data_IF_546523606362
#
_entry.id   IF_546523606362
#
_cell.length_a   1.000
_cell.length_b   1.000
_cell.length_c   1.000
_cell.angle_alpha   90.00
_cell.angle_beta   90.00
_cell.angle_gamma   90.00
#
_symmetry.space_group_name_H-M   'P 1'
#
loop_
_entity.id
_entity.type
_entity.pdbx_description
1 polymer ?
#
# COMPACT_ATOMS: atom_id res chain seq x y z
N UNK A 1 5.37 -41.61 -8.28
CA UNK A 1 6.06 -42.19 -8.27
C UNK A 1 7.69 -42.08 -8.42
N UNK A 2 8.56 -40.88 -8.52
CA UNK A 2 9.78 -40.04 -8.81
C UNK A 2 10.91 -40.71 -7.75
N UNK A 3 11.50 -41.95 -8.66
CA UNK A 3 12.47 -42.14 -7.79
C UNK A 3 13.49 -40.53 -7.84
N UNK A 4 14.31 -40.50 -7.05
CA UNK A 4 15.68 -39.64 -6.83
C UNK A 4 16.64 -40.61 -6.88
N UNK A 5 17.02 -40.57 -7.67
CA UNK A 5 18.79 -40.64 -7.76
C UNK A 5 19.34 -40.52 -6.21
N UNK A 6 19.43 -40.81 -5.57
CA UNK A 6 20.45 -40.16 -4.24
C UNK A 6 21.90 -40.31 -4.81
N UNK A 7 23.08 -39.32 -4.86
CA UNK A 7 24.21 -39.48 -5.27
C UNK A 7 24.89 -39.30 -3.84
N UNK A 8 25.74 -40.58 -3.44
CA UNK A 8 26.08 -41.19 -2.50
C UNK A 8 26.81 -40.13 -1.28
N UNK A 9 27.33 -39.16 -1.85
CA UNK A 9 28.35 -38.24 -1.15
C UNK A 9 27.73 -36.61 -0.98
N UNK A 10 26.49 -36.07 -0.97
CA UNK A 10 26.31 -34.61 -1.25
C UNK A 10 25.51 -34.59 0.13
N UNK A 11 26.40 -33.98 1.48
CA UNK A 11 26.07 -33.44 2.69
C UNK A 11 25.65 -32.29 2.28
N UNK A 12 24.21 -32.51 2.66
CA UNK A 12 23.30 -31.63 2.65
C UNK A 12 23.08 -30.54 4.05
N UNK A 13 24.16 -29.79 4.22
CA UNK A 13 24.09 -28.60 5.27
C UNK A 13 22.98 -27.64 5.54
N UNK A 14 21.81 -27.95 6.13
CA UNK A 14 21.12 -27.00 6.58
C UNK A 14 21.83 -25.90 7.35
N UNK A 15 21.25 -24.30 6.51
CA UNK A 15 21.61 -23.21 7.73
C UNK A 15 20.70 -23.51 8.91
N UNK A 16 21.84 -23.21 10.47
CA UNK A 16 20.99 -23.39 11.02
C UNK A 16 19.98 -21.94 11.55
N UNK A 17 20.49 -20.77 11.00
CA UNK A 17 19.43 -19.66 10.83
C UNK A 17 18.59 -20.11 9.48
N UNK A 18 16.95 -20.13 9.96
CA UNK A 18 16.21 -20.19 9.07
C UNK A 18 15.44 -18.07 8.87
N UNK A 19 15.70 -17.71 7.55
CA UNK A 19 15.10 -16.41 7.73
C UNK A 19 13.64 -15.91 7.86
N UNK A 20 13.49 -15.00 8.77
CA UNK A 20 12.35 -14.41 9.41
C UNK A 20 10.96 -14.50 8.08
N UNK A 21 11.21 -14.24 6.92
CA UNK A 21 9.90 -14.77 5.88
C UNK A 21 9.47 -15.91 5.78
N UNK A 22 10.48 -16.97 6.34
CA UNK A 22 9.90 -18.70 6.26
C UNK A 22 8.94 -18.17 7.61
N UNK A 23 9.67 -17.63 8.73
CA UNK A 23 9.25 -18.19 10.20
C UNK A 23 7.95 -17.49 10.07
N UNK A 24 7.44 -16.42 10.12
CA UNK A 24 6.20 -15.59 10.40
C UNK A 24 5.50 -15.62 8.56
N UNK A 25 4.41 -16.09 9.00
CA UNK A 25 3.40 -15.57 7.82
C UNK A 25 3.14 -14.03 7.85
N UNK A 26 3.19 -13.87 6.33
CA UNK A 26 2.40 -12.34 5.81
C UNK A 26 1.27 -11.99 6.65
N UNK A 27 0.96 -11.37 7.22
CA UNK A 27 0.04 -9.95 7.65
C UNK A 27 -1.18 -9.59 6.77
N UNK A 28 -2.18 -9.98 6.66
CA UNK A 28 -3.06 -9.39 5.68
C UNK A 28 -3.44 -8.10 6.38
N UNK A 29 -3.78 -6.71 5.42
CA UNK A 29 -4.33 -5.93 5.72
C UNK A 29 -5.37 -5.12 4.35
N UNK A 30 -6.54 -5.02 5.15
CA UNK A 30 -7.79 -4.20 4.14
C UNK A 30 -7.33 -2.78 4.14
N UNK A 31 -7.17 -2.00 2.80
CA UNK A 31 -6.94 -0.76 2.35
C UNK A 31 -8.04 -0.38 1.47
N UNK A 32 -8.39 0.79 1.68
CA UNK A 32 -9.51 1.25 0.87
C UNK A 32 -8.26 2.09 -0.69
N UNK A 33 -8.70 1.64 -1.97
CA UNK A 33 -8.36 2.02 -3.00
C UNK A 33 -8.91 3.63 -3.48
N UNK A 34 -7.80 4.63 -3.02
CA UNK A 34 -7.98 5.72 -3.50
C UNK A 34 -7.93 6.42 -5.26
N UNK A 35 -8.64 6.03 -6.30
CA UNK A 35 -8.35 6.69 -7.40
C UNK A 35 -8.97 7.91 -7.47
N UNK A 36 -8.40 8.73 -8.66
CA UNK A 36 -9.16 10.04 -9.31
C UNK A 36 -10.61 9.49 -9.78
N UNK A 37 -10.45 8.49 -10.44
CA UNK A 37 -12.22 8.06 -10.99
C UNK A 37 -13.19 7.55 -9.82
N UNK A 38 -12.50 7.04 -8.71
CA UNK A 38 -13.36 6.63 -7.59
C UNK A 38 -13.57 7.52 -7.09
N UNK A 39 -12.83 8.70 -6.72
CA UNK A 39 -13.39 9.88 -6.21
C UNK A 39 -14.23 10.90 -7.12
N UNK A 40 -14.31 10.93 -8.21
CA UNK A 40 -14.87 11.34 -9.01
C UNK A 40 -16.61 11.04 -9.04
N UNK A 41 -16.42 9.42 -9.17
CA UNK A 41 -17.76 8.74 -8.42
C UNK A 41 -18.04 9.18 -7.34
N UNK A 42 -17.41 8.65 -6.34
CA UNK A 42 -18.07 9.89 -4.69
C UNK A 42 -18.73 10.74 -4.89
N UNK A 43 -18.23 11.84 -5.40
CA UNK A 43 -18.49 13.10 -5.84
C UNK A 43 -19.65 13.26 -6.51
N UNK A 44 -20.07 12.83 -7.42
CA UNK A 44 -20.98 12.40 -8.71
C UNK A 44 -22.30 11.63 -7.46
N UNK A 45 -22.14 11.26 -6.48
CA UNK A 45 -22.82 10.21 -5.41
C UNK A 45 -23.61 11.40 -4.75
N UNK A 46 -22.80 12.48 -3.78
CA UNK A 46 -22.65 13.32 -3.09
C UNK A 46 -23.40 13.99 -3.83
N UNK A 47 -23.97 14.88 -4.80
CA UNK A 47 -24.12 15.40 -5.71
C UNK A 47 -25.19 15.45 -5.97
N UNK A 48 -25.57 14.14 -6.06
CA UNK A 48 -27.47 13.72 -6.78
C UNK A 48 -28.02 13.59 -5.15
N UNK A 49 -27.05 13.44 -4.06
CA UNK A 49 -27.97 13.39 -2.28
C UNK A 49 -29.04 14.51 -2.32
N UNK A 50 -30.03 14.46 -1.61
CA UNK A 50 -30.52 15.53 -1.08
C UNK A 50 -30.31 15.87 0.03
N UNK A 51 -29.15 16.31 0.69
CA UNK A 51 -28.92 16.76 1.79
C UNK A 51 -30.29 17.34 2.96
N UNK A 52 -31.01 17.68 2.04
CA UNK A 52 -32.17 18.31 3.20
C UNK A 52 -33.03 17.43 4.17
N UNK A 53 -32.82 16.45 2.81
CA UNK A 53 -33.60 14.89 3.83
C UNK A 53 -33.15 15.00 5.58
N UNK A 54 -31.86 14.97 5.35
CA UNK A 54 -31.11 14.89 6.93
C UNK A 54 -31.42 15.58 7.89
N UNK A 55 -31.33 17.10 7.24
CA UNK A 55 -31.51 18.79 8.06
C UNK A 55 -32.92 18.62 8.63
N UNK A 56 -34.36 18.23 7.81
CA UNK A 56 -35.51 18.03 8.04
C UNK A 56 -36.07 16.76 8.94
N UNK A 57 -35.22 16.24 9.03
CA UNK A 57 -35.55 14.81 9.95
C UNK A 57 -35.06 14.64 11.68
N UNK A 58 -33.77 15.96 11.94
CA UNK A 58 -33.68 15.38 13.05
C UNK A 58 -33.48 17.54 13.63
N UNK A 59 -33.73 17.33 15.08
CA UNK A 59 -33.95 18.67 15.94
C UNK A 59 -32.55 18.93 16.52
N UNK A 60 -31.67 17.99 16.96
CA UNK A 60 -30.51 17.77 17.14
C UNK A 60 -29.26 17.80 16.31
N UNK A 61 -28.50 18.20 16.62
CA UNK A 61 -26.88 19.07 16.30
C UNK A 61 -26.27 17.29 15.74
N UNK A 62 -26.86 17.02 17.02
CA UNK A 62 -25.68 15.48 17.24
C UNK A 62 -26.21 14.64 16.82
N UNK A 63 -27.39 14.47 16.56
CA UNK A 63 -28.02 13.11 15.80
C UNK A 63 -27.90 13.55 14.04
N UNK A 64 -28.34 14.97 13.92
CA UNK A 64 -27.89 15.27 12.46
C UNK A 64 -25.98 15.03 12.12
N UNK A 65 -25.13 15.27 12.92
CA UNK A 65 -23.92 14.86 12.63
C UNK A 65 -23.56 13.17 12.20
N UNK A 66 -24.35 12.50 13.38
CA UNK A 66 -24.17 11.26 13.79
C UNK A 66 -24.89 10.63 11.89
N UNK A 67 -26.07 10.99 12.13
CA UNK A 67 -26.89 10.42 10.36
C UNK A 67 -26.11 10.39 9.52
N UNK A 68 -25.44 11.88 9.19
CA UNK A 68 -24.83 12.30 8.20
C UNK A 68 -23.57 11.36 7.81
N UNK A 69 -22.53 11.13 8.74
CA UNK A 69 -21.72 11.04 9.30
C UNK A 69 -21.90 9.19 8.30
N UNK A 70 -22.84 8.87 9.45
CA UNK A 70 -23.26 7.00 8.61
C UNK A 70 -23.45 6.64 7.24
N UNK A 71 -24.26 7.80 6.81
CA UNK A 71 -24.21 8.00 5.10
C UNK A 71 -23.57 7.88 4.43
N UNK A 72 -22.28 9.17 5.06
CA UNK A 72 -21.48 8.78 4.17
C UNK A 72 -20.50 7.73 4.26
N UNK A 73 -20.21 7.66 5.22
CA UNK A 73 -19.45 5.93 5.74
C UNK A 73 -20.01 4.96 4.70
N UNK A 74 -21.32 4.60 4.48
CA UNK A 74 -22.11 4.15 3.75
C UNK A 74 -21.74 4.52 2.03
N UNK A 75 -21.88 5.63 1.57
CA UNK A 75 -21.34 5.81 0.13
C UNK A 75 -19.86 5.35 0.14
N UNK A 76 -19.06 5.34 0.91
CA UNK A 76 -17.77 5.25 1.04
C UNK A 76 -17.80 3.66 0.79
N UNK A 77 -18.05 3.29 1.23
CA UNK A 77 -18.31 1.81 1.43
C UNK A 77 -19.06 0.67 0.13
N UNK A 78 -19.87 1.38 -0.48
CA UNK A 78 -20.76 1.31 -1.81
C UNK A 78 -19.64 1.37 -2.79
N UNK A 79 -18.63 3.01 -3.12
CA UNK A 79 -18.32 3.28 -4.12
C UNK A 79 -16.77 2.69 -3.90
N UNK A 80 -16.25 2.71 -2.58
CA UNK A 80 -14.81 2.56 -2.70
C UNK A 80 -14.06 1.38 -2.83
N UNK A 81 -13.62 0.85 -3.97
CA UNK A 81 -12.81 -0.72 -3.54
C UNK A 81 -12.15 -0.81 -2.51
N UNK A 82 -12.35 -1.90 -2.21
CA UNK A 82 -11.10 -3.05 -0.67
C UNK A 82 -10.61 -2.98 -1.52
N UNK A 83 -8.95 -3.85 -1.49
CA UNK A 83 -7.92 -4.29 -1.46
C UNK A 83 -7.72 -4.91 -0.44
N UNK A 84 -7.05 -6.34 -0.47
CA UNK A 84 -6.27 -7.12 0.35
C UNK A 84 -4.67 -6.75 0.16
N UNK A 85 -3.93 -5.82 1.19
CA UNK A 85 -2.38 -6.05 0.85
C UNK A 85 -2.06 -7.27 1.56
N UNK A 86 -0.83 -7.67 1.42
CA UNK A 86 -0.06 -8.48 1.97
C UNK A 86 1.59 -7.88 2.42
N UNK A 87 1.46 -7.86 4.30
CA UNK A 87 2.37 -7.26 4.71
C UNK A 87 3.63 -8.15 5.25
N UNK A 88 4.72 -8.08 4.51
CA UNK A 88 5.95 -8.97 4.75
C UNK A 88 6.79 -8.75 6.29
N UNK A 89 6.83 -9.53 7.13
CA UNK A 89 7.89 -9.31 8.25
C UNK A 89 9.17 -8.49 7.63
N UNK A 90 9.73 -8.54 6.48
CA UNK A 90 10.67 -7.93 6.08
C UNK A 90 10.67 -6.89 5.28
N UNK A 91 9.50 -6.34 5.38
CA UNK A 91 9.22 -5.07 4.43
C UNK A 91 9.85 -4.18 5.38
N UNK A 92 10.84 -3.50 4.74
CA UNK A 92 11.92 -2.29 5.18
C UNK A 92 10.57 -0.84 5.69
N UNK A 93 10.71 -1.13 6.93
CA UNK A 93 9.96 0.25 7.96
C UNK A 93 10.30 1.63 6.99
N UNK A 94 11.41 1.99 6.17
CA UNK A 94 12.05 2.92 5.66
C UNK A 94 11.49 2.90 4.01
N UNK A 95 10.80 2.04 3.77
CA UNK A 95 10.58 1.97 2.40
C UNK A 95 8.98 3.25 2.51
N UNK A 96 9.27 4.54 2.00
CA UNK A 96 7.75 5.25 2.00
C UNK A 96 7.37 5.52 0.51
N UNK A 97 6.32 5.97 0.71
CA UNK A 97 5.73 6.20 -0.97
C UNK A 97 6.36 7.06 -1.84
N UNK A 98 7.24 7.81 -1.41
CA UNK A 98 7.97 8.30 -2.93
C UNK A 98 9.25 7.34 -3.12
N UNK A 99 9.76 7.02 -2.59
CA UNK A 99 10.76 5.41 -2.70
C UNK A 99 9.93 5.39 -3.53
N UNK A 100 8.52 4.07 -3.15
CA UNK A 100 8.02 3.36 -3.90
C UNK A 100 7.40 4.13 -5.34
N UNK A 101 7.22 5.69 -5.58
CA UNK A 101 7.14 5.95 -6.65
C UNK A 101 8.31 6.32 -7.44
N UNK A 102 9.13 6.36 -7.01
CA UNK A 102 10.76 6.62 -7.82
C UNK A 102 11.01 5.35 -8.35
N UNK A 103 10.59 3.99 -7.34
CA UNK A 103 10.79 3.04 -7.78
C UNK A 103 10.03 2.33 -9.53
N UNK A 104 8.34 2.88 -9.16
CA UNK A 104 7.78 2.94 -10.30
C UNK A 104 8.07 3.80 -12.06
N UNK A 105 8.56 4.71 -11.50
CA UNK A 105 8.83 5.99 -12.58
C UNK A 105 10.00 5.02 -13.35
N UNK A 106 11.13 4.47 -12.51
CA UNK A 106 12.40 3.51 -12.87
C UNK A 106 11.74 2.24 -13.59
N UNK A 107 10.68 1.79 -13.22
CA UNK A 107 10.43 0.74 -13.95
C UNK A 107 9.22 0.92 -15.05
N UNK A 108 8.56 2.20 -15.07
CA UNK A 108 8.31 2.59 -16.59
C UNK A 108 9.20 3.26 -17.77
N UNK A 109 9.70 3.88 -17.14
CA UNK A 109 11.21 4.28 -18.15
C UNK A 109 12.28 2.93 -18.70
N UNK A 110 12.29 1.55 -18.20
CA UNK A 110 12.82 0.61 -18.22
C UNK A 110 11.76 -0.02 -19.25
N UNK A 111 10.35 -0.18 -18.74
CA UNK A 111 9.79 -0.90 -19.94
C UNK A 111 9.56 0.13 -21.32
N UNK A 112 9.86 1.52 -21.38
CA UNK A 112 9.87 2.63 -22.71
C UNK A 112 11.55 2.48 -23.18
N UNK A 113 11.76 1.67 -22.62
CA UNK A 113 13.59 1.65 -23.29
C UNK A 113 14.09 2.97 -23.44
N UNK A 114 13.96 4.08 -22.70
CA UNK A 114 14.14 5.19 -23.00
C UNK A 114 15.74 5.14 -21.65
N UNK A 115 16.89 5.15 -22.11
CA UNK A 115 18.14 5.38 -21.75
C UNK A 115 18.77 6.63 -20.52
N UNK A 116 17.84 7.77 -21.16
CA UNK A 116 17.98 9.18 -20.16
C UNK A 116 17.47 9.01 -19.24
N UNK A 117 15.81 8.72 -19.20
CA UNK A 117 14.84 8.64 -18.35
C UNK A 117 14.84 7.54 -16.68
N UNK A 118 15.70 6.23 -17.68
CA UNK A 118 16.50 5.62 -16.56
C UNK A 118 17.41 5.84 -16.26
N UNK A 119 18.42 6.76 -16.47
CA UNK A 119 19.68 7.22 -15.58
C UNK A 119 18.97 8.21 -14.92
N UNK A 120 18.10 9.13 -15.00
CA UNK A 120 17.24 10.28 -14.10
C UNK A 120 16.73 9.47 -12.89
N UNK A 121 15.96 8.30 -13.43
CA UNK A 121 15.19 7.85 -12.61
C UNK A 121 15.80 7.19 -11.65
N UNK A 122 16.95 6.51 -12.34
CA UNK A 122 17.67 5.16 -11.22
C UNK A 122 18.65 6.87 -10.02
N UNK A 123 18.47 7.92 -10.35
CA UNK A 123 19.66 9.21 -9.57
C UNK A 123 18.60 9.44 -8.45
N UNK A 124 17.51 9.98 -8.81
CA UNK A 124 16.46 10.40 -8.09
C UNK A 124 15.83 8.97 -6.92
N UNK A 125 16.08 7.70 -7.28
CA UNK A 125 15.49 6.68 -6.73
C UNK A 125 16.88 6.39 -5.66
N UNK A 126 17.87 6.25 -6.08
CA UNK A 126 19.06 6.27 -4.96
C UNK A 126 19.10 8.01 -3.69
N UNK A 127 18.51 8.81 -4.52
CA UNK A 127 18.70 10.36 -3.44
C UNK A 127 17.38 9.77 -2.39
N UNK A 128 16.85 9.60 -2.91
CA UNK A 128 15.21 9.22 -2.12
C UNK A 128 15.33 8.00 -0.99
N UNK A 129 16.21 7.16 -1.63
CA UNK A 129 16.48 5.59 -0.85
C UNK A 129 17.76 6.39 0.40
N UNK A 130 18.29 7.00 0.10
CA UNK A 130 19.60 7.86 0.80
C UNK A 130 18.43 8.29 1.94
N UNK A 131 17.61 9.13 1.86
CA UNK A 131 16.86 10.35 2.61
C UNK A 131 15.83 9.28 3.23
N UNK A 132 15.22 8.87 3.02
CA UNK A 132 14.45 7.79 3.58
C UNK A 132 15.04 6.88 4.93
N UNK A 133 16.18 6.51 4.31
CA UNK A 133 17.22 6.07 5.35
C UNK A 133 17.60 6.69 6.65
N UNK A 134 18.30 7.95 5.97
CA UNK A 134 18.83 8.84 7.19
C UNK A 134 17.44 9.06 7.97
N UNK A 135 16.39 9.81 7.32
CA UNK A 135 15.24 9.80 8.37
C UNK A 135 14.57 8.71 9.41
N UNK A 136 14.82 7.77 9.01
CA UNK A 136 14.43 6.40 9.98
C UNK A 136 15.27 6.50 10.51
N UNK A 137 16.80 6.29 10.55
CA UNK A 137 17.72 6.07 11.55
C UNK A 137 17.52 7.47 12.74
N UNK A 138 17.35 8.32 12.11
CA UNK A 138 16.99 9.56 12.96
C UNK A 138 15.59 9.56 13.91
N UNK A 139 15.22 8.07 13.41
CA UNK A 139 13.42 8.30 14.44
C UNK A 139 13.79 7.79 15.50
N UNK A 140 15.17 6.58 15.06
CA UNK A 140 15.30 5.27 16.38
C UNK A 140 16.40 5.71 17.22
N UNK A 141 17.41 6.65 16.51
CA UNK A 141 18.47 7.27 17.57
C UNK A 141 17.87 8.15 18.27
N UNK A 142 16.48 8.93 18.43
CA UNK A 142 16.01 9.65 19.82
C UNK A 142 15.19 8.69 20.49
#
# INVERSE_FOLDING_TARGET
MGIRKLRPHLVYLRPKYTPMRHREQPKQKTVLVWTPEIRDELRACFDCTDWNVFVNSTVDVSELADTVCAYIKFCIDCVVPCKIIKLYPNNKPWVTKDIKHAINKKKLAFKDKNANMIKEAQKELKYTIRKGKKEHRQKIEK
#
